data_IF_983192996488
#
_entry.id   IF_983192996488
#
_cell.length_a   1.000
_cell.length_b   1.000
_cell.length_c   1.000
_cell.angle_alpha   90.00
_cell.angle_beta   90.00
_cell.angle_gamma   90.00
#
_symmetry.space_group_name_H-M   'P 1'
#
loop_
_entity.id
_entity.type
_entity.pdbx_description
1 polymer ?
#
# COMPACT_ATOMS: atom_id res chain seq x y z
N UNK A 1 5.23 -10.81 10.70
CA UNK A 1 4.21 -10.01 10.40
C UNK A 1 5.08 -8.54 11.07
N UNK A 2 5.01 -7.92 9.53
CA UNK A 2 5.45 -6.76 8.95
C UNK A 2 4.84 -5.59 9.69
N UNK A 3 5.18 -4.13 10.25
CA UNK A 3 4.61 -2.98 10.92
C UNK A 3 3.67 -2.47 9.25
N UNK A 4 2.66 -1.70 9.53
CA UNK A 4 2.30 -0.53 9.12
C UNK A 4 3.06 0.57 9.16
N UNK A 5 3.33 1.08 7.73
CA UNK A 5 4.13 2.44 7.83
C UNK A 5 3.08 3.18 7.01
N UNK A 6 3.10 4.31 7.78
CA UNK A 6 1.95 5.58 6.72
C UNK A 6 2.89 6.05 5.44
N UNK A 7 1.99 6.10 4.99
CA UNK A 7 1.91 6.22 3.30
C UNK A 7 1.58 8.13 3.50
N UNK A 8 2.81 8.74 3.28
CA UNK A 8 2.60 10.62 3.00
C UNK A 8 3.52 10.34 1.72
N UNK A 9 3.71 10.05 0.45
CA UNK A 9 4.44 9.74 -0.64
C UNK A 9 4.01 9.61 -1.87
N UNK A 10 3.89 10.37 -3.01
CA UNK A 10 3.56 10.09 -4.29
C UNK A 10 4.12 8.95 -5.13
N UNK A 11 5.15 8.38 -4.87
CA UNK A 11 5.96 7.54 -5.16
C UNK A 11 5.29 6.07 -4.76
N UNK A 12 6.08 4.67 -5.40
CA UNK A 12 5.88 3.55 -5.08
C UNK A 12 6.97 3.68 -4.69
N UNK A 13 7.04 2.99 -2.85
CA UNK A 13 8.03 2.75 -1.80
C UNK A 13 9.30 1.42 -2.09
N UNK A 14 8.08 0.24 -2.81
CA UNK A 14 8.70 -0.92 -2.96
C UNK A 14 8.79 -1.61 -4.35
N UNK A 15 9.68 -2.50 -4.68
CA UNK A 15 9.29 -2.77 -5.89
C UNK A 15 7.92 -3.61 -6.60
N UNK A 16 7.98 -3.46 -8.13
CA UNK A 16 6.27 -3.70 -8.56
C UNK A 16 6.08 -5.20 -8.28
N UNK A 17 6.99 -6.02 -8.43
CA UNK A 17 6.50 -7.37 -7.97
C UNK A 17 6.38 -7.56 -6.54
N UNK A 18 6.27 -6.47 -5.56
CA UNK A 18 6.88 -6.95 -4.13
C UNK A 18 4.83 -7.34 -3.56
N UNK A 19 4.48 -8.24 -2.91
CA UNK A 19 3.39 -8.12 -2.44
C UNK A 19 3.16 -7.13 -0.78
N UNK A 20 2.20 -6.42 -1.12
CA UNK A 20 2.15 -5.48 -0.24
C UNK A 20 -0.02 -5.13 0.35
N UNK A 21 0.33 -5.29 1.76
CA UNK A 21 -1.03 -5.00 2.22
C UNK A 21 -0.98 -3.70 1.72
N UNK A 22 -1.83 -2.96 1.65
CA UNK A 22 -2.78 -1.52 1.38
C UNK A 22 -3.62 -1.22 2.73
N UNK A 23 -4.04 -0.08 3.54
CA UNK A 23 -4.99 0.39 3.97
C UNK A 23 -5.34 1.82 3.27
N UNK A 24 -6.50 1.76 2.70
CA UNK A 24 -7.48 2.83 2.12
C UNK A 24 -7.73 4.29 3.75
N UNK A 25 -8.00 5.16 2.89
CA UNK A 25 -8.40 6.41 3.91
C UNK A 25 -9.61 6.13 4.52
N UNK A 26 -10.36 5.47 3.24
CA UNK A 26 -11.74 5.09 3.99
C UNK A 26 -12.28 3.98 4.38
N UNK A 27 -10.92 3.16 4.71
CA UNK A 27 -11.01 2.12 6.19
C UNK A 27 -10.98 0.29 5.30
N UNK A 28 -11.14 0.65 3.85
CA UNK A 28 -10.85 -0.43 3.02
C UNK A 28 -9.27 -0.82 3.20
N UNK A 29 -9.57 -2.05 3.18
CA UNK A 29 -7.70 -3.15 2.99
C UNK A 29 -7.84 -3.95 2.18
N UNK A 30 -6.59 -4.00 1.55
CA UNK A 30 -6.36 -5.37 0.54
C UNK A 30 -5.06 -5.97 0.78
N UNK A 31 -4.99 -7.16 0.79
CA UNK A 31 -4.06 -8.33 1.02
C UNK A 31 -3.47 -8.36 0.38
N UNK A 32 -1.90 -9.18 0.36
CA UNK A 32 -1.19 -10.04 -0.82
C UNK A 32 -1.30 -9.48 -2.52
N UNK A 33 -1.61 -8.18 -2.43
CA UNK A 33 -1.26 -7.55 -4.16
C UNK A 33 -0.16 -7.02 -4.25
N UNK A 34 0.35 -7.04 -5.42
CA UNK A 34 1.32 -6.46 -5.81
C UNK A 34 1.01 -4.97 -5.94
N UNK A 35 2.58 -4.41 -5.67
CA UNK A 35 2.83 -2.94 -5.55
C UNK A 35 2.67 -2.20 -6.67
N UNK A 36 2.46 -2.96 -7.98
CA UNK A 36 2.22 -2.21 -9.16
C UNK A 36 0.98 -1.82 -10.04
N UNK A 37 -0.09 -2.62 -8.78
CA UNK A 37 -1.45 -2.72 -9.17
C UNK A 37 -2.17 -1.47 -8.57
N UNK A 38 -1.42 -0.73 -7.55
CA UNK A 38 -1.53 0.39 -6.98
C UNK A 38 -0.97 1.61 -7.65
N UNK A 39 -1.64 2.75 -8.00
CA UNK A 39 -0.96 3.89 -8.42
C UNK A 39 -0.21 4.93 -7.59
N UNK A 40 0.22 4.45 -6.48
CA UNK A 40 0.80 5.06 -5.27
C UNK A 40 0.61 6.52 -4.91
N UNK A 41 -0.70 6.62 -5.01
CA UNK A 41 -0.50 8.73 -5.29
C UNK A 41 -1.32 9.18 -4.08
N UNK A 42 -0.88 9.48 -3.14
CA UNK A 42 -1.34 10.75 -2.27
C UNK A 42 -2.16 12.31 -2.21
N UNK A 43 -2.91 12.74 -3.04
CA UNK A 43 -3.99 13.52 -2.85
C UNK A 43 -4.31 14.31 -1.93
N UNK A 44 -4.71 13.45 -1.03
CA UNK A 44 -5.40 14.09 0.10
C UNK A 44 -6.75 14.31 0.31
N UNK A 45 -7.28 14.20 -0.92
CA UNK A 45 -8.99 14.04 -1.78
C UNK A 45 -9.38 13.49 -1.98
N UNK A 46 -8.71 12.02 -2.41
CA UNK A 46 -9.80 11.00 -2.98
C UNK A 46 -9.88 9.75 -1.79
N UNK A 47 -10.79 9.55 -1.33
CA UNK A 47 -11.58 8.26 -0.41
C UNK A 47 -10.10 6.68 -0.67
N UNK A 48 -10.32 6.45 -1.73
CA UNK A 48 -9.05 5.58 -2.34
C UNK A 48 -7.17 6.38 -2.19
N UNK A 49 -7.58 6.94 -1.32
CA UNK A 49 -5.92 7.71 -1.12
C UNK A 49 -5.39 6.42 0.04
N UNK A 50 -4.12 5.61 -0.82
CA UNK A 50 -3.64 4.91 0.57
C UNK A 50 -2.68 5.51 1.81
N UNK A 51 -3.03 5.01 2.68
CA UNK A 51 -2.49 5.91 3.72
C UNK A 51 -1.55 5.22 4.44
N UNK A 52 -1.50 3.89 4.69
CA UNK A 52 -0.63 2.94 4.63
C UNK A 52 -0.39 2.02 4.32
N UNK A 53 0.39 0.99 3.99
CA UNK A 53 0.78 0.32 3.60
C UNK A 53 2.01 -1.00 4.12
N UNK A 54 2.00 -2.34 4.06
CA UNK A 54 2.92 -2.59 4.56
C UNK A 54 3.67 -4.17 3.64
N UNK A 55 4.82 -4.49 3.69
CA UNK A 55 5.16 -5.86 2.80
C UNK A 55 4.39 -6.61 3.53
N UNK A 56 3.82 -7.89 2.97
CA UNK A 56 3.38 -8.65 3.08
C UNK A 56 4.84 -9.68 2.53
N UNK A 57 5.02 -10.54 3.95
CA UNK A 57 6.08 -11.16 3.32
C UNK A 57 5.68 -12.76 2.63
N UNK A 58 6.30 -13.23 1.53
CA UNK A 58 6.14 -14.15 1.33
C UNK A 58 6.47 -15.66 2.09
N UNK A 59 5.40 -16.51 2.74
CA UNK A 59 5.83 -17.84 3.22
C UNK A 59 6.32 -18.67 2.47
N UNK A 60 7.68 -18.59 2.14
CA UNK A 60 8.45 -19.31 1.51
C UNK A 60 8.45 -20.72 2.17
#
# INVERSE_FOLDING_TARGET
MSEWIEFTGNEMPVPEETLVDVKYRDGRKLYRTKAMLFCWTFNNLSKFDIIEYRIAEDEQ
#
